data_IF_572884646402
#
_entry.id   IF_572884646402
#
_cell.length_a   1.000
_cell.length_b   1.000
_cell.length_c   1.000
_cell.angle_alpha   90.00
_cell.angle_beta   90.00
_cell.angle_gamma   90.00
#
_symmetry.space_group_name_H-M   'P 1'
#
loop_
_entity.id
_entity.type
_entity.pdbx_description
1 polymer ?
#
# COMPACT_ATOMS: atom_id res chain seq x y z
N UNK A 1 -21.79 -1.14 23.21
CA UNK A 1 -20.55 -1.67 22.61
C UNK A 1 -18.82 -1.74 23.19
N UNK A 2 -17.88 -2.80 22.98
CA UNK A 2 -16.74 -2.11 23.23
C UNK A 2 -16.01 -1.61 22.28
N UNK A 3 -14.93 -0.37 22.39
CA UNK A 3 -14.51 0.17 21.14
C UNK A 3 -13.13 0.34 21.97
N UNK A 4 -12.22 -0.14 20.94
CA UNK A 4 -10.84 -0.50 21.40
C UNK A 4 -10.10 0.71 20.39
N UNK A 5 -9.12 1.39 21.03
CA UNK A 5 -8.22 2.20 20.15
C UNK A 5 -6.59 1.51 20.29
N UNK A 6 -5.79 2.17 19.11
CA UNK A 6 -4.63 1.38 18.72
C UNK A 6 -3.75 2.39 17.77
N UNK A 7 -2.94 2.88 18.69
CA UNK A 7 -1.92 4.45 18.16
C UNK A 7 -1.07 3.05 17.00
N UNK A 8 -0.30 4.31 16.80
CA UNK A 8 0.85 4.39 15.58
C UNK A 8 2.44 4.05 16.04
N UNK A 9 3.52 3.56 14.90
CA UNK A 9 4.49 3.41 15.72
C UNK A 9 5.14 4.39 16.33
N UNK A 10 5.97 3.92 17.10
CA UNK A 10 7.01 4.58 18.11
C UNK A 10 6.05 5.62 19.39
N UNK A 11 4.70 4.86 19.31
CA UNK A 11 4.16 6.02 20.73
C UNK A 11 4.46 5.42 22.08
N UNK A 12 4.89 6.38 22.80
CA UNK A 12 5.34 6.04 24.45
C UNK A 12 4.12 6.05 25.35
N UNK A 13 3.26 6.63 24.61
CA UNK A 13 2.32 7.24 25.50
C UNK A 13 0.82 7.14 25.31
N UNK A 14 -0.49 6.58 25.79
CA UNK A 14 -1.88 7.00 25.46
C UNK A 14 -2.63 8.68 25.12
N UNK A 15 -1.57 9.25 25.76
CA UNK A 15 -1.61 10.72 25.13
C UNK A 15 -1.94 10.79 23.62
N UNK A 16 -1.15 9.76 22.88
CA UNK A 16 -1.56 10.28 21.63
C UNK A 16 -2.53 10.41 20.82
N UNK A 17 -3.59 9.54 21.80
CA UNK A 17 -4.95 9.60 21.74
C UNK A 17 -5.71 10.76 21.53
N UNK A 18 -5.15 11.89 22.33
CA UNK A 18 -5.98 12.82 21.87
C UNK A 18 -6.95 12.95 22.74
N UNK A 19 -8.25 13.50 22.04
CA UNK A 19 -9.53 14.11 22.71
C UNK A 19 -10.43 13.37 22.00
N UNK A 20 -9.88 12.36 21.00
CA UNK A 20 -10.79 11.52 19.94
C UNK A 20 -11.97 10.75 20.72
N UNK A 21 -11.25 10.06 22.07
CA UNK A 21 -12.28 9.15 22.83
C UNK A 21 -13.27 9.96 23.23
N UNK A 22 -13.18 10.83 23.54
CA UNK A 22 -13.66 11.75 25.07
C UNK A 22 -15.10 12.06 24.26
N UNK A 23 -15.02 13.02 22.73
CA UNK A 23 -15.30 13.50 21.84
C UNK A 23 -16.59 12.45 20.87
N UNK A 24 -16.27 11.17 20.57
CA UNK A 24 -16.75 10.37 20.47
C UNK A 24 -17.86 9.84 21.33
N UNK A 25 -17.53 9.51 22.76
CA UNK A 25 -18.64 9.64 23.65
C UNK A 25 -19.55 10.27 23.89
N UNK A 26 -19.21 11.83 23.99
CA UNK A 26 -19.87 13.07 23.72
C UNK A 26 -20.78 12.76 23.42
N UNK A 27 -20.37 13.05 21.43
CA UNK A 27 -21.21 12.93 20.70
C UNK A 27 -22.00 11.44 20.43
N UNK A 28 -21.79 10.40 20.69
CA UNK A 28 -22.38 8.82 21.05
C UNK A 28 -23.75 9.30 20.41
N UNK A 29 -24.52 9.70 21.89
CA UNK A 29 -25.81 9.60 22.36
C UNK A 29 -26.54 10.62 21.29
N UNK A 30 -26.24 11.56 20.17
CA UNK A 30 -26.69 12.44 19.70
C UNK A 30 -26.71 11.78 18.37
N UNK A 31 -26.16 10.64 18.02
CA UNK A 31 -25.77 9.87 16.74
C UNK A 31 -26.88 8.49 17.06
N UNK A 32 -27.57 7.87 18.16
CA UNK A 32 -28.16 7.10 18.47
C UNK A 32 -27.00 5.75 18.76
N UNK A 33 -26.01 6.12 19.52
CA UNK A 33 -25.22 4.77 19.43
C UNK A 33 -25.19 4.90 21.57
N UNK A 34 -25.49 3.59 21.85
CA UNK A 34 -24.86 3.84 22.97
C UNK A 34 -23.32 3.24 23.50
N UNK A 35 -22.10 4.32 23.75
CA UNK A 35 -20.95 4.08 23.72
C UNK A 35 -20.52 5.17 25.06
N UNK A 36 -19.90 4.50 26.52
CA UNK A 36 -19.79 4.97 27.50
C UNK A 36 -17.97 4.72 27.75
N UNK A 37 -17.72 5.68 27.93
CA UNK A 37 -15.88 5.83 28.17
C UNK A 37 -15.48 4.67 29.07
N UNK A 38 -16.57 3.89 29.76
CA UNK A 38 -16.40 2.59 30.14
C UNK A 38 -15.90 1.54 29.27
N UNK A 39 -16.52 1.16 28.60
CA UNK A 39 -15.87 0.68 27.14
C UNK A 39 -15.16 1.03 25.97
N UNK A 40 -14.43 2.29 26.34
CA UNK A 40 -13.44 2.27 25.83
C UNK A 40 -12.14 2.04 26.31
N UNK A 41 -11.44 1.23 25.26
CA UNK A 41 -9.99 0.45 25.87
C UNK A 41 -8.89 1.73 24.84
N UNK A 42 -7.94 1.54 25.52
CA UNK A 42 -6.67 2.75 24.91
C UNK A 42 -5.61 1.86 24.72
N UNK A 43 -5.31 0.93 23.75
CA UNK A 43 -3.94 -0.19 23.29
C UNK A 43 -3.22 0.47 23.71
N UNK A 44 -1.97 -0.37 23.73
CA UNK A 44 -0.40 -0.24 23.93
C UNK A 44 0.16 -1.35 23.79
N UNK A 45 0.86 -1.24 22.64
CA UNK A 45 1.75 -1.80 22.04
C UNK A 45 2.97 -1.61 21.47
N UNK A 46 4.21 -2.42 21.82
CA UNK A 46 5.90 -1.85 21.96
C UNK A 46 6.27 -1.64 20.34
N UNK A 47 6.54 -0.94 19.71
CA UNK A 47 7.13 -0.87 18.31
C UNK A 47 8.13 -0.14 18.15
N UNK A 48 8.89 -0.18 19.36
CA UNK A 48 10.33 1.10 18.78
C UNK A 48 11.26 0.02 19.64
N UNK A 49 11.02 -0.80 20.04
CA UNK A 49 12.13 -2.18 20.09
C UNK A 49 12.19 -3.02 18.96
N UNK A 50 13.59 -2.55 18.30
CA UNK A 50 14.48 -3.18 16.84
C UNK A 50 14.01 -4.76 17.19
N UNK A 51 13.62 -5.53 17.79
CA UNK A 51 13.78 -6.99 17.72
C UNK A 51 12.14 -7.35 17.25
N UNK A 52 11.16 -6.48 17.89
CA UNK A 52 9.70 -6.73 17.64
C UNK A 52 9.54 -6.56 16.43
N UNK A 53 8.82 -7.53 15.54
CA UNK A 53 7.90 -7.43 14.57
C UNK A 53 6.65 -7.61 14.64
N UNK A 54 5.85 -7.27 13.30
CA UNK A 54 4.34 -7.49 13.37
C UNK A 54 3.89 -8.48 13.74
N UNK A 55 4.57 -9.56 13.64
CA UNK A 55 4.15 -11.06 13.58
C UNK A 55 4.04 -11.25 15.43
N UNK A 56 5.42 -10.88 16.23
CA UNK A 56 5.10 -10.94 17.19
C UNK A 56 4.00 -10.15 18.23
N UNK A 57 3.66 -9.14 17.60
CA UNK A 57 2.57 -8.28 18.05
C UNK A 57 1.43 -8.52 17.66
N UNK A 58 0.95 -8.89 16.63
CA UNK A 58 -0.24 -9.83 16.20
C UNK A 58 -0.20 -11.24 17.39
N UNK A 59 0.58 -11.69 17.67
CA UNK A 59 0.67 -13.04 18.50
C UNK A 59 0.16 -12.16 19.83
N UNK A 60 0.65 -11.36 20.84
CA UNK A 60 0.52 -10.94 22.06
C UNK A 60 -1.00 -10.04 21.69
N UNK A 61 -1.45 -9.14 20.86
CA UNK A 61 -2.39 -8.54 20.61
C UNK A 61 -3.59 -10.03 20.83
N UNK A 62 -3.79 -10.59 19.99
CA UNK A 62 -4.65 -11.75 20.26
C UNK A 62 -4.65 -12.52 21.86
N UNK A 63 -3.32 -12.63 22.75
CA UNK A 63 -3.78 -12.91 23.77
C UNK A 63 -4.41 -11.98 24.31
N UNK A 64 -3.87 -10.48 24.70
CA UNK A 64 -4.68 -9.18 24.81
C UNK A 64 -5.95 -9.24 24.68
N UNK A 65 -6.43 -9.00 23.74
CA UNK A 65 -8.08 -9.80 23.25
C UNK A 65 -8.52 -10.24 24.01
N UNK A 66 -8.00 -11.93 23.95
CA UNK A 66 -8.50 -12.64 24.73
C UNK A 66 -8.98 -12.51 26.21
N UNK A 67 -7.53 -11.85 27.01
CA UNK A 67 -7.41 -11.32 28.18
C UNK A 67 -8.64 -10.35 29.06
N UNK A 68 -8.66 -9.21 27.72
CA UNK A 68 -9.83 -8.26 28.23
C UNK A 68 -11.45 -8.66 28.07
N UNK A 69 -11.43 -9.25 26.50
CA UNK A 69 -12.86 -9.80 25.76
C UNK A 69 -13.12 -11.35 26.11
N UNK A 70 -12.51 -12.05 26.62
CA UNK A 70 -12.53 -13.57 26.58
C UNK A 70 -13.56 -13.79 27.38
N UNK A 71 -14.78 -14.52 26.96
CA UNK A 71 -15.89 -15.20 27.25
C UNK A 71 -15.75 -16.79 26.89
N UNK A 72 -16.15 -17.70 27.38
CA UNK A 72 -16.24 -18.91 27.04
C UNK A 72 -15.45 -19.67 26.32
N UNK A 73 -14.27 -19.46 25.89
CA UNK A 73 -13.30 -19.95 25.15
C UNK A 73 -13.20 -18.93 23.68
N UNK A 74 -13.81 -17.67 23.25
CA UNK A 74 -13.58 -16.96 22.44
C UNK A 74 -14.01 -14.94 22.60
N UNK A 75 -13.57 -14.96 21.94
CA UNK A 75 -13.15 -12.91 21.97
C UNK A 75 -14.81 -12.40 21.70
N UNK A 76 -15.17 -12.33 22.77
CA UNK A 76 -16.21 -11.06 22.56
C UNK A 76 -16.65 -10.37 21.44
N UNK A 77 -17.38 -9.82 20.91
CA UNK A 77 -17.80 -8.66 19.90
C UNK A 77 -16.86 -7.40 20.29
N UNK A 78 -16.20 -6.77 19.11
CA UNK A 78 -15.42 -5.56 19.67
C UNK A 78 -15.76 -4.54 18.20
N UNK A 79 -15.47 -3.16 18.52
CA UNK A 79 -14.84 -2.34 17.01
C UNK A 79 -13.84 -1.74 17.31
N UNK A 80 -13.05 -1.46 16.99
CA UNK A 80 -11.65 -0.71 16.78
C UNK A 80 -11.62 0.52 15.88
N UNK A 81 -10.80 1.80 16.38
CA UNK A 81 -10.65 2.79 15.48
C UNK A 81 -8.57 2.50 15.83
N UNK A 82 -8.01 2.74 14.77
CA UNK A 82 -6.89 2.53 14.99
C UNK A 82 -6.03 3.31 14.35
N UNK A 83 -4.48 3.90 14.44
CA UNK A 83 -3.84 5.06 14.00
C UNK A 83 -2.82 4.55 13.37
N UNK A 84 -2.64 4.89 11.90
CA UNK A 84 -1.38 4.58 11.44
C UNK A 84 -0.63 2.94 11.26
N UNK A 85 0.39 2.51 12.01
CA UNK A 85 0.56 1.00 12.14
C UNK A 85 -0.77 0.07 13.00
N UNK A 86 -1.60 1.09 13.73
CA UNK A 86 -2.17 0.09 14.17
C UNK A 86 -3.43 -0.57 13.07
N UNK A 87 -3.68 0.54 12.07
CA UNK A 87 -4.13 -0.56 10.78
C UNK A 87 -4.11 -1.85 9.92
N UNK A 88 -2.59 -1.99 10.09
CA UNK A 88 -2.18 -2.96 9.59
C UNK A 88 -2.18 -3.99 10.17
N UNK A 89 -1.50 -3.77 11.58
CA UNK A 89 -1.41 -4.26 12.15
C UNK A 89 -2.79 -5.36 12.85
N UNK A 90 -3.98 -4.85 12.96
CA UNK A 90 -5.31 -5.16 13.20
C UNK A 90 -5.71 -6.39 11.68
N UNK A 91 -5.63 -5.38 10.27
CA UNK A 91 -5.33 -6.51 9.46
C UNK A 91 -4.75 -7.74 9.12
N UNK A 92 -3.58 -7.25 9.84
CA UNK A 92 -2.61 -8.87 9.90
C UNK A 92 -2.90 -9.63 10.93
N UNK A 93 -3.34 -8.78 11.70
CA UNK A 93 -4.46 -10.30 12.67
C UNK A 93 -5.52 -11.02 12.31
N UNK A 94 -6.12 -9.90 11.68
CA UNK A 94 -7.26 -10.80 11.30
C UNK A 94 -6.87 -12.04 9.74
N UNK A 95 -5.96 -11.81 9.21
CA UNK A 95 -5.23 -12.63 8.20
C UNK A 95 -5.14 -13.75 9.32
N UNK A 96 -3.61 -13.53 10.22
CA UNK A 96 -2.83 -14.99 10.73
C UNK A 96 -3.80 -15.57 11.42
N UNK A 97 -5.22 -15.41 12.26
CA UNK A 97 -6.37 -15.98 13.16
C UNK A 97 -7.14 -16.47 12.67
N UNK A 98 -8.01 -15.30 11.21
CA UNK A 98 -8.94 -15.90 10.34
C UNK A 98 -9.12 -16.33 9.15
N UNK A 99 -8.49 -15.09 8.40
CA UNK A 99 -8.24 -15.63 7.09
C UNK A 99 -9.12 -15.65 5.83
N UNK A 100 -9.44 -15.35 5.10
CA UNK A 100 -10.34 -15.08 4.22
C UNK A 100 -11.88 -16.34 4.42
N UNK A 101 -11.19 -17.37 4.95
CA UNK A 101 -12.76 -18.54 5.17
C UNK A 101 -12.85 -18.34 6.27
N UNK A 102 -12.18 -17.64 7.72
CA UNK A 102 -13.04 -17.33 9.25
C UNK A 102 -13.50 -16.06 9.62
N UNK A 103 -13.97 -15.68 8.64
CA UNK A 103 -14.18 -13.77 8.60
C UNK A 103 -15.62 -14.28 9.11
N UNK A 104 -16.03 -15.19 9.25
CA UNK A 104 -17.82 -15.41 9.86
C UNK A 104 -17.71 -15.72 10.95
N UNK A 105 -16.31 -16.04 11.70
CA UNK A 105 -16.21 -15.85 13.31
C UNK A 105 -15.39 -14.88 13.53
N UNK A 106 -15.00 -13.91 12.83
CA UNK A 106 -14.01 -12.85 13.20
C UNK A 106 -14.88 -11.76 14.45
N UNK A 107 -14.77 -11.58 15.70
CA UNK A 107 -14.83 -11.12 16.66
C UNK A 107 -15.19 -9.01 16.42
N UNK A 108 -14.26 -9.06 15.31
CA UNK A 108 -13.97 -7.55 14.96
C UNK A 108 -15.46 -7.14 13.84
N UNK A 109 -15.98 -6.19 13.99
CA UNK A 109 -17.30 -5.42 13.59
C UNK A 109 -16.66 -4.24 12.97
N UNK A 110 -15.83 -3.52 13.50
CA UNK A 110 -15.67 -2.70 12.88
C UNK A 110 -13.78 -2.21 13.11
N UNK A 111 -13.56 -2.02 11.81
CA UNK A 111 -12.10 -1.34 11.53
C UNK A 111 -12.40 -0.06 11.30
N UNK A 112 -12.21 0.83 11.79
CA UNK A 112 -11.99 2.38 11.60
C UNK A 112 -10.43 2.67 11.35
N UNK A 113 -10.18 2.90 10.30
CA UNK A 113 -8.45 3.04 10.09
C UNK A 113 -7.90 4.75 9.79
N UNK A 114 -7.44 5.09 11.25
CA UNK A 114 -7.07 6.98 10.75
C UNK A 114 -5.56 6.89 10.39
N UNK A 115 -5.38 7.23 9.19
CA UNK A 115 -4.16 7.39 8.72
C UNK A 115 -3.42 5.87 8.39
N UNK A 116 -4.04 4.95 7.89
CA UNK A 116 -3.27 3.90 7.96
C UNK A 116 -2.28 3.43 6.84
N UNK A 117 -1.06 3.32 7.55
CA UNK A 117 0.40 2.34 6.48
C UNK A 117 -0.36 1.35 5.63
N UNK A 118 -1.53 1.34 5.22
CA UNK A 118 -1.69 0.10 4.52
C UNK A 118 -1.04 -0.31 3.55
N UNK A 119 -0.15 0.39 2.61
CA UNK A 119 0.44 0.37 1.72
C UNK A 119 1.78 0.98 1.96
N UNK A 120 2.18 1.44 3.10
CA UNK A 120 3.39 1.63 3.70
C UNK A 120 3.90 3.23 3.37
N UNK A 121 5.05 3.58 3.57
CA UNK A 121 5.25 5.00 3.70
C UNK A 121 6.62 5.42 3.33
N UNK A 122 6.37 6.57 2.40
CA UNK A 122 7.82 7.07 2.14
C UNK A 122 9.11 7.26 3.54
N UNK A 123 8.10 7.58 4.87
CA UNK A 123 9.09 7.62 5.46
C UNK A 123 9.92 6.54 6.43
N UNK A 124 9.80 5.27 5.81
CA UNK A 124 11.03 3.98 6.06
C UNK A 124 12.31 4.14 5.20
N UNK A 125 12.47 4.93 3.90
CA UNK A 125 13.50 5.24 3.25
C UNK A 125 14.65 6.36 3.77
N UNK A 126 14.47 6.17 5.42
CA UNK A 126 15.30 6.81 5.68
C UNK A 126 17.07 6.40 6.22
N UNK A 127 18.11 7.22 4.58
CA UNK A 127 19.09 7.14 5.19
C UNK A 127 19.96 7.10 6.38
N UNK A 128 21.30 6.68 6.78
CA UNK A 128 21.82 6.64 7.86
C UNK A 128 22.23 8.00 7.89
N UNK A 129 22.31 8.95 7.53
CA UNK A 129 22.80 10.72 8.05
C UNK A 129 20.92 11.26 8.36
N UNK A 130 20.10 10.64 8.23
CA UNK A 130 19.06 11.24 8.80
C UNK A 130 18.61 10.72 10.25
N UNK A 131 19.20 9.13 10.68
CA UNK A 131 19.05 8.49 11.87
C UNK A 131 19.12 9.13 13.10
N UNK A 132 19.97 10.37 13.24
CA UNK A 132 20.28 11.19 14.46
C UNK A 132 18.78 12.14 14.49
N UNK A 133 18.86 12.71 13.63
CA UNK A 133 17.37 13.22 13.46
C UNK A 133 16.19 12.92 14.09
N UNK A 134 16.22 11.62 13.10
CA UNK A 134 14.99 10.18 13.73
C UNK A 134 15.07 9.94 14.92
N UNK A 135 16.72 9.80 15.75
CA UNK A 135 16.60 9.25 16.95
C UNK A 135 16.37 10.37 17.73
N UNK A 136 16.56 12.02 17.66
CA UNK A 136 15.88 12.84 18.58
C UNK A 136 14.47 12.92 18.38
N UNK A 137 13.93 13.05 17.53
CA UNK A 137 12.25 12.89 17.44
C UNK A 137 11.69 11.70 18.75
N UNK A 138 12.44 10.40 18.17
CA UNK A 138 12.38 9.54 19.15
C UNK A 138 12.62 9.67 20.71
N UNK A 139 12.80 10.77 20.85
CA UNK A 139 13.47 10.95 22.57
C UNK A 139 14.21 9.99 23.01
N UNK A 140 15.29 9.35 22.18
CA UNK A 140 16.31 8.69 22.66
C UNK A 140 15.89 6.81 22.78
N UNK A 141 14.55 6.69 22.42
CA UNK A 141 14.46 5.06 22.26
C UNK A 141 14.68 4.95 20.55
N UNK A 142 14.79 3.14 20.90
CA UNK A 142 15.32 2.96 19.81
C UNK A 142 14.36 3.11 18.35
N UNK A 143 14.45 2.44 17.49
CA UNK A 143 13.71 3.03 16.05
C UNK A 143 12.55 1.81 16.05
N UNK A 144 12.87 0.92 16.51
CA UNK A 144 11.83 -0.48 16.06
C UNK A 144 12.12 -0.83 14.53
N UNK A 145 13.21 -1.22 14.15
CA UNK A 145 13.99 -1.67 12.58
C UNK A 145 13.04 -2.31 12.40
N UNK A 146 12.51 -3.51 12.39
CA UNK A 146 11.58 -4.69 12.24
C UNK A 146 10.53 -3.96 11.66
N UNK A 147 9.62 -3.23 12.25
CA UNK A 147 8.71 -2.56 12.16
C UNK A 147 8.29 -1.68 11.17
N UNK A 148 9.70 -0.54 10.87
CA UNK A 148 9.69 0.04 10.20
C UNK A 148 10.14 -0.69 8.80
N UNK A 149 10.74 -1.87 8.66
CA UNK A 149 11.17 -2.15 7.53
C UNK A 149 9.54 -3.09 7.25
N UNK A 150 8.38 -3.39 7.87
CA UNK A 150 7.23 -4.05 7.25
C UNK A 150 6.91 -2.48 7.02
N UNK A 151 6.95 -1.68 7.55
CA UNK A 151 6.24 -0.41 7.27
C UNK A 151 6.46 0.37 5.73
N UNK A 152 7.98 0.25 5.67
CA UNK A 152 8.22 0.07 4.08
C UNK A 152 7.41 0.31 3.10
N UNK A 153 7.34 0.88 2.12
CA UNK A 153 6.63 1.09 0.81
C UNK A 153 7.38 -0.19 -0.01
N UNK A 154 6.62 -0.95 -1.09
CA UNK A 154 6.83 -2.35 -1.31
C UNK A 154 7.39 -3.10 -0.23
N UNK A 155 7.49 -3.35 0.90
CA UNK A 155 8.07 -4.52 1.84
C UNK A 155 6.92 -5.86 1.38
N UNK A 156 7.65 -7.03 1.82
CA UNK A 156 6.97 -8.19 1.31
C UNK A 156 5.59 -8.43 2.48
N UNK A 157 5.83 -8.01 3.51
CA UNK A 157 4.69 -8.21 4.76
C UNK A 157 3.31 -7.36 4.32
N UNK A 158 3.48 -5.81 3.26
CA UNK A 158 2.38 -5.66 3.03
C UNK A 158 1.88 -5.60 1.58
N UNK A 159 2.83 -6.22 0.92
CA UNK A 159 2.80 -7.36 -0.34
C UNK A 159 1.60 -8.68 -0.48
N UNK A 160 2.18 -9.50 0.92
CA UNK A 160 1.17 -10.03 1.07
C UNK A 160 -0.06 -10.23 1.62
N UNK A 161 -0.25 -9.58 2.85
CA UNK A 161 -1.38 -8.80 3.59
C UNK A 161 -2.25 -8.20 2.41
N UNK A 162 -2.09 -7.49 1.50
CA UNK A 162 -2.78 -7.12 0.53
C UNK A 162 -3.65 -7.84 -0.95
N UNK A 163 -2.17 -8.89 -1.10
CA UNK A 163 -2.44 -9.92 -1.37
C UNK A 163 -3.77 -10.86 -1.17
N UNK A 164 -3.70 -11.13 0.14
CA UNK A 164 -4.58 -11.81 0.93
C UNK A 164 -5.77 -11.47 0.58
N UNK A 165 -6.21 -10.29 1.12
CA UNK A 165 -7.37 -9.34 1.28
C UNK A 165 -8.08 -9.41 -0.18
N UNK A 166 -7.27 -9.71 -1.25
CA UNK A 166 -8.75 -9.81 -2.22
C UNK A 166 -9.50 -11.00 -2.39
N UNK A 167 -9.64 -11.63 -1.60
CA UNK A 167 -10.60 -13.12 -1.57
C UNK A 167 -11.26 -12.32 -0.49
N UNK A 168 -11.67 -11.67 0.15
CA UNK A 168 -11.96 -10.82 1.29
C UNK A 168 -13.34 -10.89 0.76
N UNK A 169 -14.31 -11.04 1.87
CA UNK A 169 -15.76 -11.08 1.57
C UNK A 169 -16.33 -10.17 2.62
N UNK A 170 -15.53 -8.98 3.56
CA UNK A 170 -16.14 -8.54 5.04
C UNK A 170 -17.28 -8.41 5.32
N UNK A 171 -18.03 -7.50 3.99
CA UNK A 171 -19.03 -7.25 4.54
C UNK A 171 -20.40 -7.68 4.77
N UNK A 172 -20.20 -9.37 4.00
CA UNK A 172 -21.07 -10.43 4.02
C UNK A 172 -20.82 -11.34 4.67
N UNK A 173 -19.71 -11.25 5.46
CA UNK A 173 -19.61 -11.71 7.26
C UNK A 173 -19.25 -10.82 8.61
N UNK A 174 -20.20 -9.78 8.32
CA UNK A 174 -20.28 -8.89 9.18
C UNK A 174 -19.10 -8.06 9.76
N UNK A 175 -17.98 -8.05 8.55
CA UNK A 175 -17.16 -7.21 9.07
C UNK A 175 -16.64 -5.76 8.07
N UNK A 176 -17.04 -4.95 8.86
CA UNK A 176 -16.67 -3.53 8.14
C UNK A 176 -15.54 -2.74 8.24
N UNK A 177 -14.35 -2.62 7.74
CA UNK A 177 -13.28 -1.98 7.20
C UNK A 177 -14.00 -0.68 6.44
N UNK A 178 -13.22 0.98 7.53
CA UNK A 178 -13.10 2.24 6.77
C UNK A 178 -11.66 2.44 6.94
N UNK A 179 -11.81 3.50 6.17
CA UNK A 179 -10.11 4.05 5.91
C UNK A 179 -10.39 5.75 5.81
N UNK A 180 -9.51 6.39 6.91
CA UNK A 180 -9.84 8.00 7.06
C UNK A 180 -8.54 8.23 6.43
N UNK A 181 -8.52 9.01 5.66
CA UNK A 181 -7.25 9.88 5.46
C UNK A 181 -7.13 11.55 5.16
N UNK A 182 -5.58 12.02 5.80
CA UNK A 182 -5.42 13.35 5.62
C UNK A 182 -4.74 13.39 4.62
N UNK A 183 -4.65 14.86 3.45
CA UNK A 183 -4.25 14.88 2.58
C UNK A 183 -3.81 17.14 3.20
N UNK A 184 -3.55 17.21 4.22
CA UNK A 184 -3.43 18.73 4.98
C UNK A 184 -2.07 18.13 5.50
N UNK A 185 -0.66 19.18 5.26
CA UNK A 185 0.23 19.15 5.80
C UNK A 185 0.55 20.08 6.23
N UNK A 186 1.43 20.12 8.37
CA UNK A 186 1.62 21.06 8.78
C UNK A 186 2.62 21.04 8.76
N UNK A 187 3.31 22.10 7.39
CA UNK A 187 4.95 21.88 6.94
C UNK A 187 5.66 22.07 8.05
N UNK A 188 5.65 23.39 9.10
CA UNK A 188 6.11 23.56 10.08
C UNK A 188 6.74 22.59 11.26
N UNK A 189 5.96 21.40 11.33
CA UNK A 189 5.95 20.19 12.16
C UNK A 189 6.88 19.14 11.34
N UNK A 190 6.97 19.21 9.85
CA UNK A 190 7.31 18.48 9.19
C UNK A 190 8.72 18.16 8.19
N UNK A 191 8.45 19.85 8.05
CA UNK A 191 10.03 20.38 7.44
C UNK A 191 11.46 20.31 7.96
N UNK A 192 11.30 20.18 8.91
CA UNK A 192 13.07 19.91 10.03
C UNK A 192 13.25 18.31 9.69
N UNK A 193 12.38 17.59 9.51
CA UNK A 193 12.62 15.99 9.67
C UNK A 193 12.89 15.86 7.95
N UNK A 194 12.23 15.65 6.85
CA UNK A 194 12.42 15.15 5.68
C UNK A 194 11.50 15.82 4.79
N UNK A 195 12.27 15.97 3.28
CA UNK A 195 11.15 17.23 2.56
C UNK A 195 10.25 16.10 1.65
N UNK A 196 10.29 14.56 1.91
CA UNK A 196 9.41 13.49 1.46
C UNK A 196 8.04 13.61 2.42
N UNK A 197 7.97 14.41 3.19
CA UNK A 197 7.32 14.78 4.63
C UNK A 197 6.25 15.67 3.91
N UNK A 198 6.26 16.55 2.86
CA UNK A 198 5.73 17.22 2.45
C UNK A 198 5.02 17.07 0.81
N UNK A 199 5.54 15.93 0.64
CA UNK A 199 4.92 15.31 -0.76
C UNK A 199 3.29 15.60 -0.75
N UNK A 200 2.75 16.35 -2.16
CA UNK A 200 1.38 16.65 -2.32
C UNK A 200 0.43 15.14 -2.31
N UNK A 201 -0.34 15.32 -1.44
CA UNK A 201 -1.34 14.10 -1.84
C UNK A 201 -1.08 12.78 -0.48
N UNK A 202 -0.71 13.33 0.31
CA UNK A 202 -0.13 12.81 1.53
C UNK A 202 -0.59 13.64 2.86
N UNK A 203 -0.63 12.81 3.84
CA UNK A 203 -1.42 13.66 5.45
C UNK A 203 0.06 14.25 6.19
N UNK A 204 1.64 14.06 5.31
CA UNK A 204 2.73 13.99 5.79
C UNK A 204 3.86 12.94 6.26
N UNK A 205 3.11 11.73 6.13
CA UNK A 205 3.64 10.46 6.52
C UNK A 205 3.19 9.20 5.62
N UNK A 206 1.70 9.50 5.50
CA UNK A 206 1.40 8.60 4.50
C UNK A 206 0.47 8.97 3.48
N UNK A 207 0.87 8.91 1.81
CA UNK A 207 0.06 8.94 1.07
C UNK A 207 -1.20 8.58 1.12
N UNK A 208 -2.18 9.08 0.30
CA UNK A 208 -3.38 8.80 0.40
C UNK A 208 -3.83 7.31 -0.27
N UNK A 209 -2.95 7.23 -1.12
CA UNK A 209 -2.64 6.16 -1.89
C UNK A 209 -2.43 4.79 -0.97
N UNK A 210 -1.40 5.37 -0.15
CA UNK A 210 -0.69 4.20 0.75
C UNK A 210 -1.88 4.15 1.86
N UNK A 211 -2.65 5.11 2.16
CA UNK A 211 -3.57 4.52 3.51
C UNK A 211 -4.72 4.03 2.91
N UNK A 212 -5.53 4.67 1.27
CA UNK A 212 -6.47 3.53 0.67
C UNK A 212 -6.16 2.32 1.09
N UNK A 213 -7.46 1.00 1.35
CA UNK A 213 -7.39 -0.26 1.36
C UNK A 213 -7.69 -1.00 -0.31
N UNK A 214 -8.57 0.10 -0.26
CA UNK A 214 -8.75 -0.38 -2.27
C UNK A 214 -7.34 -0.52 -2.91
N UNK A 215 -6.61 -1.33 -3.66
CA UNK A 215 -5.86 -1.45 -4.82
C UNK A 215 -5.72 -2.50 -5.60
N UNK A 216 -4.85 -2.42 -6.64
CA UNK A 216 -5.27 -3.09 -7.84
C UNK A 216 -3.80 -4.20 -7.76
N UNK A 217 -4.04 -5.36 -8.32
CA UNK A 217 -3.44 -6.25 -8.80
C UNK A 217 -3.26 -6.82 -10.15
N UNK A 218 -1.60 -6.81 -10.66
CA UNK A 218 -1.85 -7.01 -11.92
C UNK A 218 -1.04 -7.89 -12.51
N UNK A 219 -0.59 -9.03 -13.14
CA UNK A 219 0.14 -9.95 -12.81
C UNK A 219 0.78 -10.16 -14.76
N UNK A 220 2.10 -10.34 -14.93
CA UNK A 220 2.11 -10.27 -16.17
C UNK A 220 3.22 -11.41 -16.34
N UNK A 221 3.43 -12.21 -17.26
CA UNK A 221 4.24 -13.16 -17.86
C UNK A 221 4.85 -13.11 -19.07
N UNK A 222 6.62 -13.23 -19.05
CA UNK A 222 6.60 -13.06 -20.84
C UNK A 222 6.31 -14.41 -21.02
N UNK A 223 5.75 -14.03 -22.33
CA UNK A 223 5.79 -15.14 -23.35
C UNK A 223 7.04 -15.23 -24.24
N UNK A 224 6.82 -16.00 -25.15
CA UNK A 224 7.88 -16.35 -26.80
C UNK A 224 7.79 -15.89 -27.32
N UNK A 225 6.35 -15.25 -27.11
CA UNK A 225 5.83 -14.20 -28.76
C UNK A 225 6.84 -12.96 -28.90
N UNK A 226 6.90 -12.44 -30.30
CA UNK A 226 7.51 -11.08 -29.71
C UNK A 226 6.22 -10.34 -30.37
N UNK A 227 5.89 -8.96 -29.43
CA UNK A 227 4.84 -7.73 -29.10
C UNK A 227 4.72 -7.62 -30.76
N UNK A 228 3.52 -7.35 -31.45
CA UNK A 228 2.83 -7.22 -32.73
C UNK A 228 3.39 -5.53 -33.42
N UNK A 229 3.76 -5.88 -34.16
CA UNK A 229 4.55 -4.66 -35.08
C UNK A 229 5.70 -4.02 -34.50
N UNK A 230 6.19 -4.44 -33.56
CA UNK A 230 7.60 -4.17 -32.89
C UNK A 230 8.70 -5.07 -32.80
N UNK A 231 9.98 -4.81 -32.91
CA UNK A 231 11.04 -5.49 -32.91
C UNK A 231 11.65 -5.82 -31.59
N UNK A 232 11.98 -7.20 -31.62
CA UNK A 232 12.80 -7.77 -30.74
C UNK A 232 12.47 -7.90 -28.90
N UNK A 233 11.54 -7.58 -28.57
CA UNK A 233 10.63 -7.27 -27.26
C UNK A 233 9.67 -8.36 -26.96
N UNK A 234 9.56 -9.65 -26.42
CA UNK A 234 8.90 -10.49 -26.21
C UNK A 234 7.41 -10.07 -25.17
N UNK A 235 6.32 -10.37 -25.85
CA UNK A 235 5.16 -9.70 -25.18
C UNK A 235 4.95 -10.14 -23.74
N UNK A 236 4.51 -9.45 -22.59
CA UNK A 236 4.55 -9.69 -21.43
C UNK A 236 2.44 -9.35 -21.28
N UNK A 237 2.24 -10.90 -20.84
CA UNK A 237 0.80 -11.30 -21.07
C UNK A 237 0.15 -11.52 -19.85
N UNK A 238 -1.20 -10.54 -19.45
CA UNK A 238 -1.66 -11.35 -18.07
C UNK A 238 -2.88 -12.05 -18.72
N UNK A 239 -3.63 -12.68 -18.03
CA UNK A 239 -4.98 -13.02 -17.77
C UNK A 239 -5.99 -12.09 -18.16
N UNK A 240 -6.50 -12.94 -19.29
CA UNK A 240 -7.73 -11.70 -19.70
C UNK A 240 -8.97 -11.76 -18.97
N UNK A 241 -9.17 -13.18 -18.40
CA UNK A 241 -10.33 -13.23 -18.20
C UNK A 241 -10.50 -12.49 -16.54
N UNK A 242 -9.56 -12.01 -15.79
CA UNK A 242 -9.42 -11.43 -15.30
C UNK A 242 -7.80 -10.51 -14.83
N UNK A 243 -7.73 -9.42 -15.98
CA UNK A 243 -6.79 -9.17 -15.90
C UNK A 243 -5.87 -8.46 -15.01
N UNK A 244 -6.73 -7.77 -14.32
CA UNK A 244 -6.75 -6.83 -12.82
C UNK A 244 -7.67 -7.17 -11.77
N UNK A 245 -6.87 -7.81 -10.68
CA UNK A 245 -7.45 -8.03 -9.49
C UNK A 245 -7.57 -7.12 -8.28
N UNK A 246 -9.19 -6.75 -8.12
CA UNK A 246 -9.27 -5.75 -7.02
C UNK A 246 -9.99 -6.07 -5.36
N UNK A 247 -10.22 -6.01 -4.49
CA UNK A 247 -10.90 -6.54 -3.20
C UNK A 247 -12.39 -5.88 -3.27
N UNK A 248 -12.57 -6.25 -2.53
CA UNK A 248 -13.83 -6.05 -1.98
C UNK A 248 -14.37 -4.69 -1.72
N UNK A 249 -14.69 -4.00 -2.26
CA UNK A 249 -14.41 -1.94 -2.29
C UNK A 249 -14.77 -1.82 -0.50
N UNK A 250 -14.03 -0.72 -0.15
CA UNK A 250 -13.48 -0.71 1.19
C UNK A 250 -13.73 1.01 1.42
N UNK A 251 -14.52 1.47 2.09
CA UNK A 251 -15.41 2.92 1.97
C UNK A 251 -13.93 3.88 2.48
N UNK A 252 -13.62 4.97 1.65
CA UNK A 252 -12.57 5.57 2.32
C UNK A 252 -13.03 7.60 2.31
N UNK A 253 -12.76 8.17 3.36
CA UNK A 253 -13.00 9.75 3.37
C UNK A 253 -11.57 10.23 3.80
N UNK A 254 -11.23 10.94 2.85
CA UNK A 254 -10.20 12.33 2.56
C UNK A 254 -10.60 13.34 3.01
N UNK A 255 -9.95 14.41 4.13
CA UNK A 255 -10.08 15.47 4.36
C UNK A 255 -9.07 16.33 4.06
N UNK A 256 -9.31 17.54 3.32
CA UNK A 256 -8.31 18.53 3.31
C UNK A 256 -7.43 18.83 4.22
N UNK A 257 -7.69 19.07 5.48
CA UNK A 257 -7.58 19.68 6.25
C UNK A 257 -7.17 18.87 7.90
N UNK A 258 -6.50 17.74 7.29
CA UNK A 258 -5.69 16.96 8.50
C UNK A 258 -4.51 16.57 7.80
N UNK A 259 -3.72 16.52 9.06
CA UNK A 259 -1.89 15.87 8.92
C UNK A 259 -2.17 14.71 10.01
N UNK A 260 -0.98 13.52 9.80
CA UNK A 260 -0.95 12.52 10.48
C UNK A 260 -1.20 12.91 11.83
N UNK A 261 -0.17 13.56 12.10
CA UNK A 261 -0.09 14.09 14.22
C UNK A 261 -0.07 15.54 13.94
N UNK A 262 -0.19 16.03 15.33
CA UNK A 262 -0.14 17.25 15.64
C UNK A 262 -1.51 17.93 16.11
N UNK A 263 -1.69 19.02 17.34
CA UNK A 263 -2.36 19.50 17.76
C UNK A 263 -3.72 19.78 17.12
N UNK A 264 -2.67 21.17 16.33
CA UNK A 264 -3.87 21.51 15.10
C UNK A 264 -4.55 20.99 14.21
N UNK A 265 -3.52 20.13 13.30
CA UNK A 265 -4.21 19.45 11.97
C UNK A 265 -4.26 18.24 12.57
N UNK A 266 -3.79 17.03 13.22
CA UNK A 266 -3.52 15.31 13.24
C UNK A 266 -4.93 15.16 13.40
N UNK A 267 -4.79 14.08 12.51
CA UNK A 267 -6.12 13.26 12.64
C UNK A 267 -6.87 12.62 14.02
N UNK A 268 -6.24 12.67 14.84
CA UNK A 268 -6.78 11.95 16.05
C UNK A 268 -6.81 13.02 17.17
N UNK A 269 -5.70 14.25 17.00
CA UNK A 269 -5.48 14.77 18.13
C UNK A 269 -5.97 16.98 18.25
N UNK A 270 -6.16 16.84 16.41
CA UNK A 270 -6.37 18.14 16.45
C UNK A 270 -7.56 18.81 17.40
N UNK A 271 -7.55 20.09 18.43
CA UNK A 271 -8.71 20.38 18.84
C UNK A 271 -9.62 20.53 18.24
N UNK A 272 -9.70 21.37 17.08
CA UNK A 272 -11.47 20.88 16.32
C UNK A 272 -11.92 19.54 16.00
N UNK A 273 -11.44 18.28 16.51
CA UNK A 273 -12.16 17.32 17.23
C UNK A 273 -13.13 17.20 18.47
N UNK A 274 -12.49 18.62 19.20
CA UNK A 274 -13.25 18.74 20.31
C UNK A 274 -14.72 19.62 20.02
N UNK A 275 -14.88 20.12 19.35
CA UNK A 275 -16.21 20.74 18.71
C UNK A 275 -17.02 19.67 18.38
N UNK A 276 -18.47 20.14 18.32
CA UNK A 276 -19.68 19.37 18.04
C UNK A 276 -19.87 19.17 16.85
N UNK A 277 -19.92 18.40 16.15
CA UNK A 277 -20.27 18.75 14.94
C UNK A 277 -18.95 18.86 13.62
N UNK A 278 -17.96 17.91 14.68
CA UNK A 278 -17.09 17.82 13.71
C UNK A 278 -16.57 16.54 12.52
N UNK A 279 -16.74 17.12 11.45
CA UNK A 279 -16.89 16.20 10.29
C UNK A 279 -16.28 15.07 10.24
N UNK A 280 -15.06 14.94 11.15
CA UNK A 280 -14.72 13.68 11.12
C UNK A 280 -15.17 12.72 12.27
N UNK A 281 -15.44 13.35 12.99
CA UNK A 281 -16.31 12.36 14.21
C UNK A 281 -17.68 11.86 14.13
N UNK A 282 -18.00 13.01 13.10
CA UNK A 282 -19.63 12.68 12.95
C UNK A 282 -19.52 11.11 11.89
N UNK A 283 -18.41 11.05 11.09
CA UNK A 283 -18.02 10.31 10.07
C UNK A 283 -17.78 9.23 10.45
N UNK A 284 -16.98 8.69 11.92
CA UNK A 284 -16.44 7.55 12.42
C UNK A 284 -17.56 7.13 13.22
N UNK A 285 -18.91 8.19 14.00
CA UNK A 285 -19.98 7.83 14.64
C UNK A 285 -20.98 6.82 13.36
N UNK A 286 -21.21 7.94 12.39
CA UNK A 286 -22.04 6.94 11.05
C UNK A 286 -21.54 5.76 10.84
N UNK A 287 -20.27 5.42 10.34
CA UNK A 287 -19.73 4.00 10.50
C UNK A 287 -19.98 3.06 11.66
N UNK A 288 -19.74 3.65 12.90
CA UNK A 288 -19.81 2.64 13.98
C UNK A 288 -21.57 2.42 14.01
N UNK A 289 -22.33 2.73 12.84
CA UNK A 289 -23.79 2.42 13.19
C UNK A 289 -24.10 1.47 12.54
N UNK A 290 -23.44 1.47 11.32
CA UNK A 290 -23.02 -0.01 10.53
C UNK A 290 -23.41 -1.14 10.57
N UNK A 291 -24.13 -2.17 10.64
CA UNK A 291 -24.69 -3.59 10.98
C UNK A 291 -25.12 -4.13 10.09
N UNK A 292 -25.13 -4.23 8.41
CA UNK A 292 -25.26 -5.05 7.24
C UNK A 292 -24.65 -4.58 6.27
N UNK A 293 -24.68 -5.20 5.01
CA UNK A 293 -23.68 -5.03 3.75
C UNK A 293 -24.58 -3.93 3.00
N UNK A 294 -25.87 -3.52 3.48
CA UNK A 294 -26.77 -2.34 2.66
C UNK A 294 -26.55 -1.29 3.53
N UNK A 295 -26.47 -0.95 5.01
CA UNK A 295 -25.73 0.50 5.39
C UNK A 295 -23.93 0.29 5.32
N UNK A 296 -23.34 -0.29 4.47
CA UNK A 296 -21.91 -0.45 4.52
C UNK A 296 -21.77 0.26 3.58
N UNK A 297 -22.58 -0.13 2.21
CA UNK A 297 -22.80 0.37 0.94
C UNK A 297 -23.22 1.49 1.06
N UNK A 298 -24.28 2.32 1.63
CA UNK A 298 -24.66 3.68 1.93
C UNK A 298 -23.64 4.41 2.33
N UNK A 299 -22.99 4.52 3.63
CA UNK A 299 -21.91 4.90 4.02
C UNK A 299 -21.14 4.58 3.28
N UNK A 300 -20.30 3.64 2.44
CA UNK A 300 -19.63 3.84 1.20
C UNK A 300 -19.83 5.10 -0.17
N UNK A 301 -20.82 5.12 -0.32
CA UNK A 301 -21.28 6.28 -0.69
C UNK A 301 -21.56 7.49 -0.28
N UNK A 302 -21.78 7.99 1.03
CA UNK A 302 -21.52 8.76 1.83
C UNK A 302 -19.97 9.53 1.83
N UNK A 303 -19.17 8.50 2.24
CA UNK A 303 -17.58 8.51 1.95
C UNK A 303 -17.12 9.14 0.84
N UNK A 304 -17.74 8.81 -0.06
CA UNK A 304 -17.46 8.69 -1.47
C UNK A 304 -17.78 10.25 -2.15
N UNK A 305 -18.67 10.71 -1.69
CA UNK A 305 -19.32 12.07 -1.70
C UNK A 305 -18.35 13.36 -1.27
N UNK A 306 -18.26 12.91 0.28
CA UNK A 306 -17.58 13.74 1.25
C UNK A 306 -15.97 13.92 0.63
N UNK A 307 -15.62 12.52 0.41
CA UNK A 307 -14.56 12.60 -0.12
C UNK A 307 -14.29 13.47 -1.43
N UNK A 308 -14.89 13.88 -2.15
CA UNK A 308 -15.28 14.49 -3.68
C UNK A 308 -15.34 16.04 -2.80
N UNK A 309 -16.11 16.44 -2.47
CA UNK A 309 -16.54 17.35 -2.18
C UNK A 309 -15.12 18.13 -1.06
N UNK A 310 -14.34 17.02 -0.03
CA UNK A 310 -12.96 17.64 0.04
C UNK A 310 -12.06 17.74 -0.16
N UNK A 311 -11.59 16.98 -1.22
CA UNK A 311 -10.51 16.91 -1.91
C UNK A 311 -10.93 18.21 -3.27
N UNK A 312 -11.55 18.62 -3.71
CA UNK A 312 -12.14 20.34 -4.22
C UNK A 312 -11.47 20.96 -3.28
N UNK A 313 -11.61 21.22 -2.02
CA UNK A 313 -11.10 22.58 -1.40
C UNK A 313 -9.73 22.40 -1.28
N UNK A 314 -8.98 23.83 -1.48
CA UNK A 314 -7.73 23.88 -1.04
C UNK A 314 -7.02 24.07 0.58
N UNK A 315 -6.05 22.74 0.60
CA UNK A 315 -5.53 22.69 2.18
C UNK A 315 -5.20 24.39 2.40
N UNK A 316 -5.43 24.53 4.09
CA UNK A 316 -4.38 25.95 4.30
C UNK A 316 -2.73 25.85 4.25
N UNK A 317 -2.43 27.04 3.62
CA UNK A 317 -1.35 27.24 2.90
C UNK A 317 -1.38 26.74 1.41
N UNK A 318 -2.25 26.56 0.87
CA UNK A 318 -1.73 25.95 -0.49
C UNK A 318 -2.65 26.80 -1.34
N UNK A 319 -2.28 27.31 -2.31
CA UNK A 319 -2.99 28.03 -3.62
C UNK A 319 -4.24 27.46 -4.35
N UNK A 320 -3.49 26.09 -4.29
CA UNK A 320 -4.96 25.39 -5.22
C UNK A 320 -5.14 24.01 -4.38
N UNK A 321 -6.03 23.49 -5.28
CA UNK A 321 -6.51 22.05 -4.30
C UNK A 321 -5.43 21.05 -4.65
N UNK A 322 -5.43 19.93 -4.15
CA UNK A 322 -4.09 18.88 -4.21
C UNK A 322 -4.85 18.68 -5.34
N UNK A 323 -3.99 17.62 -6.57
CA UNK A 323 -4.17 16.41 -7.47
C UNK A 323 -4.21 15.20 -6.36
N UNK A 324 -4.66 14.04 -7.14
CA UNK A 324 -4.90 12.97 -6.59
C UNK A 324 -3.73 12.38 -7.60
N UNK A 325 -3.20 11.21 -7.03
CA UNK A 325 -2.17 10.42 -7.02
C UNK A 325 -2.14 9.15 -6.93
N UNK A 326 -1.16 8.15 -7.68
CA UNK A 326 -1.36 6.91 -7.48
C UNK A 326 0.34 6.09 -7.22
N UNK A 327 0.18 5.12 -6.40
CA UNK A 327 1.21 4.58 -6.31
C UNK A 327 1.49 3.00 -7.06
N UNK A 328 2.74 2.90 -8.04
CA UNK A 328 2.95 2.08 -8.65
C UNK A 328 4.01 1.47 -7.83
N UNK A 329 4.01 -0.30 -7.62
CA UNK A 329 4.58 -1.20 -6.92
C UNK A 329 4.65 -2.34 -7.92
N UNK A 330 6.67 -2.20 -8.14
CA UNK A 330 7.02 -3.13 -9.16
C UNK A 330 7.39 -4.43 -8.01
N UNK A 331 7.10 -5.56 -8.63
CA UNK A 331 7.97 -6.64 -8.61
C UNK A 331 8.72 -7.24 -9.79
N UNK A 332 10.04 -7.46 -9.72
CA UNK A 332 10.36 -7.99 -10.76
C UNK A 332 10.78 -9.29 -10.63
N UNK A 333 10.42 -10.65 -11.04
CA UNK A 333 11.01 -11.89 -10.68
C UNK A 333 11.76 -13.27 -11.91
N UNK A 334 12.04 -14.20 -11.67
CA UNK A 334 12.41 -15.07 -12.96
C UNK A 334 10.61 -15.74 -12.88
N UNK A 335 10.98 -16.67 -13.98
CA UNK A 335 9.98 -18.06 -13.59
C UNK A 335 10.32 -18.96 -13.17
N UNK A 336 11.70 -18.90 -12.40
CA UNK A 336 11.85 -20.09 -11.17
C UNK A 336 11.80 -19.09 -10.42
N UNK A 337 11.07 -17.95 -9.84
CA UNK A 337 10.67 -17.46 -9.05
C UNK A 337 11.89 -16.59 -7.99
N UNK A 338 13.16 -16.90 -8.79
CA UNK A 338 13.82 -15.87 -7.87
C UNK A 338 13.84 -14.24 -8.22
N UNK A 339 13.75 -13.67 -6.93
CA UNK A 339 13.58 -12.53 -7.01
C UNK A 339 14.88 -11.61 -7.74
N UNK A 340 14.72 -10.63 -8.88
CA UNK A 340 15.41 -10.01 -9.80
C UNK A 340 15.66 -8.63 -8.82
N UNK A 341 17.01 -8.23 -8.87
CA UNK A 341 17.41 -7.02 -7.80
C UNK A 341 17.18 -5.78 -8.65
N UNK A 342 17.10 -4.91 -7.86
CA UNK A 342 16.35 -3.62 -8.65
C UNK A 342 17.60 -2.96 -9.53
N UNK A 343 19.09 -3.51 -8.92
CA UNK A 343 19.72 -3.08 -10.17
C UNK A 343 19.77 -3.28 -11.08
N UNK A 344 19.31 -4.36 -11.24
CA UNK A 344 19.77 -5.56 -12.36
C UNK A 344 18.16 -5.57 -13.65
N UNK A 345 17.45 -4.39 -12.83
CA UNK A 345 16.71 -3.89 -14.03
C UNK A 345 15.70 -2.70 -13.92
N UNK A 346 15.21 -2.01 -15.31
CA UNK A 346 14.50 -0.80 -15.98
C UNK A 346 13.25 -1.01 -15.69
N UNK A 347 12.36 -0.21 -15.00
CA UNK A 347 11.15 -0.69 -15.53
C UNK A 347 10.67 0.96 -16.00
N UNK A 348 10.29 0.85 -17.83
CA UNK A 348 10.03 2.24 -18.38
C UNK A 348 8.59 2.03 -18.93
N UNK A 349 7.67 3.05 -18.53
CA UNK A 349 6.39 3.47 -18.88
C UNK A 349 5.98 3.62 -20.05
N UNK A 350 5.60 3.74 -20.73
CA UNK A 350 5.15 3.40 -22.39
C UNK A 350 3.41 4.05 -22.61
N UNK A 351 3.71 5.19 -23.39
CA UNK A 351 2.27 5.90 -23.93
C UNK A 351 2.26 6.07 -25.50
N UNK A 352 1.15 6.14 -25.96
CA UNK A 352 0.72 6.52 -27.23
C UNK A 352 0.53 5.44 -28.22
N UNK A 353 0.14 5.50 -29.31
CA UNK A 353 -0.09 4.44 -30.29
C UNK A 353 0.90 3.97 -30.43
N UNK A 354 2.60 4.31 -30.57
CA UNK A 354 4.09 3.80 -30.70
C UNK A 354 4.46 3.29 -29.01
N UNK A 355 3.89 3.41 -28.19
CA UNK A 355 4.23 3.03 -26.73
C UNK A 355 5.80 3.42 -26.46
N UNK A 356 5.64 4.60 -26.56
CA UNK A 356 6.95 5.03 -26.34
C UNK A 356 6.93 6.26 -25.12
N UNK A 357 8.16 5.88 -24.16
CA UNK A 357 8.15 6.71 -23.05
C UNK A 357 8.45 8.32 -22.81
N UNK A 358 8.73 8.38 -24.15
CA UNK A 358 8.63 10.45 -24.40
C UNK A 358 7.11 10.88 -24.63
N UNK A 359 6.45 10.12 -24.99
CA UNK A 359 4.81 10.37 -24.67
C UNK A 359 4.13 10.71 -23.62
N UNK A 360 4.89 10.36 -22.39
CA UNK A 360 4.52 10.77 -20.73
C UNK A 360 3.65 12.26 -20.77
N UNK A 361 2.96 12.24 -20.33
CA UNK A 361 2.47 14.22 -19.57
C UNK A 361 3.57 14.80 -18.97
N UNK A 362 3.49 16.22 -18.68
CA UNK A 362 4.43 16.55 -18.53
C UNK A 362 3.95 16.53 -16.64
N UNK A 363 4.72 16.21 -15.55
CA UNK A 363 4.31 15.98 -14.41
C UNK A 363 3.56 14.84 -13.81
N UNK A 364 3.54 14.04 -14.80
CA UNK A 364 3.12 12.58 -14.68
C UNK A 364 4.00 11.87 -13.26
N UNK A 365 5.32 11.97 -13.66
CA UNK A 365 5.98 11.21 -12.31
C UNK A 365 6.60 12.70 -11.10
N UNK A 366 5.85 11.57 -10.21
CA UNK A 366 6.11 12.99 -8.92
C UNK A 366 7.35 11.88 -8.21
N UNK A 367 7.69 10.74 -8.17
CA UNK A 367 8.36 10.62 -7.20
C UNK A 367 8.80 9.02 -7.33
N UNK A 368 10.18 8.50 -7.32
CA UNK A 368 10.88 7.13 -7.24
C UNK A 368 11.46 6.48 -5.94
N UNK A 369 10.62 5.42 -5.38
CA UNK A 369 11.72 5.01 -4.24
C UNK A 369 11.74 3.34 -4.95
N UNK A 370 12.95 3.20 -3.63
CA UNK A 370 13.11 1.18 -3.82
C UNK A 370 13.26 1.01 -2.49
N UNK A 371 12.55 -0.24 -2.44
CA UNK A 371 12.75 -1.13 -1.28
C UNK A 371 13.95 -2.11 -1.67
N UNK A 372 14.93 -1.61 -0.86
CA UNK A 372 16.52 -2.56 -0.83
C UNK A 372 16.45 -4.25 -0.74
N UNK A 373 15.33 -4.38 0.38
CA UNK A 373 14.93 -5.50 1.40
C UNK A 373 14.40 -6.39 -0.07
N UNK A 374 13.10 -6.00 -0.62
CA UNK A 374 11.75 -7.00 -1.57
C UNK A 374 12.52 -6.42 -2.97
N UNK A 375 13.52 -5.40 -3.25
CA UNK A 375 14.04 -5.42 -4.67
C UNK A 375 13.21 -4.50 -5.26
N UNK A 376 11.73 -4.26 -4.94
CA UNK A 376 11.03 -3.12 -5.65
C UNK A 376 11.37 -2.74 -5.67
N UNK A 377 10.51 -1.66 -7.34
CA UNK A 377 10.70 -0.41 -7.18
C UNK A 377 9.30 0.05 -7.17
N UNK A 378 9.57 1.56 -6.91
CA UNK A 378 8.11 2.37 -6.13
C UNK A 378 7.89 3.62 -7.01
N UNK A 379 7.08 3.87 -8.25
CA UNK A 379 6.75 4.86 -8.64
C UNK A 379 5.44 5.65 -7.92
N UNK A 380 5.73 6.68 -7.83
CA UNK A 380 4.48 7.86 -7.18
C UNK A 380 4.27 8.32 -8.82
N UNK A 381 2.99 8.64 -8.81
CA UNK A 381 2.37 9.60 -10.40
C UNK A 381 0.95 10.02 -10.19
N UNK A 382 0.95 11.24 -10.78
CA UNK A 382 -0.50 11.55 -10.80
C UNK A 382 -1.31 11.47 -11.76
N UNK A 383 -2.02 11.14 -11.29
CA UNK A 383 -3.36 10.26 -11.29
C UNK A 383 -4.43 11.25 -12.32
N UNK A 384 -4.40 12.48 -12.26
CA UNK A 384 -5.27 13.37 -13.31
C UNK A 384 -4.45 13.27 -14.35
N UNK A 385 -3.15 13.21 -14.50
CA UNK A 385 -2.12 13.35 -15.81
C UNK A 385 -2.05 11.88 -16.06
N UNK A 386 -2.61 10.77 -15.56
CA UNK A 386 -2.90 9.45 -15.73
C UNK A 386 -3.93 9.44 -16.87
N UNK A 387 -5.51 10.17 -16.58
CA UNK A 387 -6.52 10.22 -17.13
C UNK A 387 -6.26 10.74 -18.81
N UNK A 388 -5.30 11.83 -18.93
CA UNK A 388 -4.89 12.25 -19.94
C UNK A 388 -4.27 11.66 -20.83
N UNK A 389 -4.26 10.25 -20.20
CA UNK A 389 -3.48 8.92 -21.45
C UNK A 389 -4.78 8.08 -22.04
N UNK A 390 -5.92 8.84 -21.20
CA UNK A 390 -7.08 7.89 -21.88
C UNK A 390 -7.89 8.41 -23.35
N UNK A 391 -7.55 10.27 -23.64
CA UNK A 391 -7.49 10.67 -24.68
C UNK A 391 -6.85 10.00 -26.04
N UNK A 392 -6.04 9.93 -25.29
CA UNK A 392 -4.62 9.18 -26.55
C UNK A 392 -4.91 7.57 -27.51
N UNK A 393 -6.38 6.94 -26.60
CA UNK A 393 -6.98 5.65 -27.31
C UNK A 393 -6.48 4.76 -26.08
N UNK A 394 -6.29 4.97 -24.81
CA UNK A 394 -5.90 4.07 -24.03
C UNK A 394 -4.46 3.29 -24.44
N UNK A 395 -3.99 3.72 -25.59
CA UNK A 395 -2.44 2.78 -25.70
C UNK A 395 -1.38 3.47 -24.32
N UNK A 396 -1.17 2.52 -23.60
CA UNK A 396 -0.29 2.61 -22.68
C UNK A 396 0.45 0.98 -22.34
N UNK A 397 1.56 1.39 -21.47
CA UNK A 397 2.65 0.10 -21.43
C UNK A 397 3.45 -0.23 -20.37
N UNK A 398 4.13 -0.63 -21.10
CA UNK A 398 5.65 -1.15 -19.72
C UNK A 398 6.82 -2.09 -20.83
N UNK A 399 7.65 -1.62 -20.59
CA UNK A 399 9.19 -2.07 -21.01
C UNK A 399 9.77 -2.11 -20.19
N UNK A 400 10.29 -3.69 -19.77
CA UNK A 400 10.63 -4.42 -18.68
C UNK A 400 12.40 -4.90 -19.49
N UNK A 401 13.20 -4.19 -19.11
CA UNK A 401 15.04 -4.61 -19.25
C UNK A 401 15.78 -5.10 -18.32
N UNK A 402 15.94 -6.42 -18.57
CA UNK A 402 16.68 -7.13 -17.71
C UNK A 402 18.09 -7.31 -17.53
N UNK A 403 19.01 -7.67 -16.70
CA UNK A 403 20.52 -7.90 -16.85
C UNK A 403 20.63 -8.79 -15.92
N UNK A 404 21.63 -9.85 -16.17
CA UNK A 404 22.00 -9.66 -17.81
C UNK A 404 21.00 -9.90 -18.98
N UNK A 405 21.61 -9.35 -19.99
CA UNK A 405 20.93 -9.71 -21.37
C UNK A 405 21.85 -10.77 -22.03
N UNK A 406 20.90 -11.53 -22.40
CA UNK A 406 21.06 -13.26 -22.96
C UNK A 406 22.23 -13.38 -23.77
N UNK A 407 23.33 -13.65 -23.17
CA UNK A 407 24.84 -14.30 -24.03
C UNK A 407 24.64 -15.56 -23.75
N UNK A 408 25.20 -16.28 -23.20
CA UNK A 408 25.52 -17.66 -22.21
C UNK A 408 24.30 -17.98 -21.81
N UNK A 409 24.02 -17.14 -20.25
CA UNK A 409 22.86 -17.27 -19.91
C UNK A 409 22.08 -15.81 -19.67
N UNK A 410 21.05 -15.31 -20.24
CA UNK A 410 20.56 -14.08 -19.00
C UNK A 410 18.88 -13.93 -19.38
N UNK A 411 18.40 -12.72 -20.16
CA UNK A 411 16.93 -12.15 -19.67
C UNK A 411 16.77 -11.54 -21.64
N UNK A 412 15.58 -11.59 -22.15
CA UNK A 412 15.12 -11.20 -23.33
C UNK A 412 14.47 -10.11 -22.88
N UNK A 413 14.23 -8.72 -23.42
CA UNK A 413 13.38 -7.28 -23.19
C UNK A 413 11.88 -8.02 -22.93
N UNK A 414 10.94 -7.29 -22.27
CA UNK A 414 9.70 -7.74 -22.02
C UNK A 414 8.75 -6.56 -22.42
N UNK A 415 8.42 -6.84 -23.05
CA UNK A 415 7.09 -5.39 -22.99
C UNK A 415 5.55 -5.95 -22.80
N UNK A 416 4.99 -5.34 -22.20
CA UNK A 416 3.34 -5.31 -21.75
C UNK A 416 2.55 -3.76 -23.06
N UNK A 417 1.97 -4.20 -24.16
CA UNK A 417 0.84 -3.16 -24.32
C UNK A 417 -0.49 -3.24 -24.16
N UNK A 418 -1.33 -2.12 -23.47
CA UNK A 418 -2.42 -2.40 -22.69
C UNK A 418 -3.57 -3.14 -23.78
N UNK A 419 -3.70 -2.77 -25.61
CA UNK A 419 -3.91 -3.65 -26.23
C UNK A 419 -5.61 -3.72 -25.56
N UNK A 420 -6.30 -2.32 -25.72
CA UNK A 420 -7.66 -1.85 -24.96
C UNK A 420 -7.84 -2.31 -23.62
N UNK A 421 -7.07 -2.74 -22.48
CA UNK A 421 -7.45 -2.51 -21.41
C UNK A 421 -7.08 -1.25 -20.79
N UNK A 422 -8.64 -0.94 -20.18
CA UNK A 422 -8.78 0.59 -19.06
C UNK A 422 -7.37 1.26 -18.89
N UNK A 423 -6.99 2.28 -19.04
CA UNK A 423 -6.06 3.04 -18.10
C UNK A 423 -6.66 2.62 -16.81
N UNK A 424 -7.65 3.42 -16.68
CA UNK A 424 -8.89 3.19 -15.29
C UNK A 424 -8.47 2.02 -14.12
N UNK A 425 -8.76 0.86 -15.06
CA UNK A 425 -8.71 -0.45 -14.67
C UNK A 425 -7.03 -0.68 -14.07
N UNK A 426 -6.13 -0.24 -14.44
CA UNK A 426 -4.88 -0.25 -14.06
C UNK A 426 -4.13 0.64 -13.33
N UNK A 427 -4.67 2.04 -13.22
CA UNK A 427 -4.10 3.13 -12.33
C UNK A 427 -5.30 3.99 -11.59
N UNK A 428 -5.73 4.47 -10.66
CA UNK A 428 -6.65 5.05 -9.89
C UNK A 428 -6.47 6.11 -9.07
N UNK A 429 -7.29 6.94 -9.22
CA UNK A 429 -6.85 8.41 -8.31
C UNK A 429 -6.67 7.16 -6.57
N UNK A 430 -6.26 7.68 -5.85
CA UNK A 430 -5.57 7.42 -4.22
C UNK A 430 -5.57 6.00 -4.06
N UNK A 431 -5.43 5.23 -4.80
CA UNK A 431 -4.48 3.92 -4.91
C UNK A 431 -3.67 3.37 -5.22
N UNK A 432 -3.23 2.44 -4.96
CA UNK A 432 -2.49 1.55 -5.17
C UNK A 432 -2.34 0.29 -6.01
N UNK A 433 -1.17 0.03 -6.85
CA UNK A 433 -1.06 -0.63 -8.05
C UNK A 433 0.12 -1.60 -7.47
N UNK A 434 -0.15 -3.03 -7.32
CA UNK A 434 1.14 -4.38 -7.00
C UNK A 434 0.68 -4.43 -8.48
N UNK A 435 1.75 -4.31 -9.43
CA UNK A 435 2.44 -4.66 -10.68
C UNK A 435 3.58 -6.42 -10.91
N UNK A 436 3.35 -7.26 -10.52
CA UNK A 436 3.50 -8.63 -10.06
C UNK A 436 4.48 -9.20 -12.11
N UNK A 437 5.85 -9.04 -12.20
CA UNK A 437 6.36 -9.18 -13.35
C UNK A 437 7.16 -10.62 -13.21
N UNK A 438 6.79 -11.25 -13.99
CA UNK A 438 7.49 -12.87 -14.66
C UNK A 438 8.29 -12.89 -15.52
N UNK A 439 9.64 -12.91 -15.28
CA UNK A 439 10.46 -12.76 -16.73
C UNK A 439 11.17 -14.33 -17.22
N UNK A 440 11.16 -14.75 -18.29
CA UNK A 440 11.44 -15.77 -18.86
C UNK A 440 13.35 -15.86 -18.38
N UNK A 441 14.11 -16.45 -17.95
CA UNK A 441 15.36 -16.66 -17.66
C UNK A 441 15.94 -18.06 -18.98
N UNK A 442 16.27 -17.29 -19.90
CA UNK A 442 16.81 -18.22 -20.66
C UNK A 442 18.51 -18.81 -21.03
N UNK A 443 18.79 -19.81 -20.99
CA UNK A 443 20.22 -20.30 -21.17
C UNK A 443 20.58 -21.07 -22.63
N UNK A 444 21.45 -20.53 -23.46
CA UNK A 444 22.25 -21.15 -24.41
C UNK A 444 22.47 -22.07 -24.67
N UNK A 445 22.06 -22.84 -25.40
CA UNK A 445 22.59 -24.33 -25.53
C UNK A 445 24.16 -24.65 -25.77
N UNK A 446 24.45 -23.77 -25.79
CA UNK A 446 26.16 -23.65 -25.96
C UNK A 446 26.99 -23.19 -24.48
N UNK A 447 26.16 -22.79 -23.65
CA UNK A 447 26.64 -23.07 -22.41
C UNK A 447 27.08 -24.24 -21.53
N UNK A 448 26.98 -25.61 -22.23
CA UNK A 448 27.40 -26.79 -22.09
C UNK A 448 27.76 -27.67 -23.13
N UNK A 449 28.91 -28.22 -23.36
CA UNK A 449 29.19 -28.93 -24.99
C UNK A 449 29.98 -30.13 -24.31
N UNK A 450 30.51 -30.81 -24.97
CA UNK A 450 30.75 -32.18 -24.76
C UNK A 450 31.96 -32.16 -26.18
N UNK A 451 33.12 -32.66 -26.34
CA UNK A 451 33.80 -32.65 -27.12
C UNK A 451 34.03 -34.59 -26.39
N UNK A 452 34.40 -35.23 -27.86
CA UNK A 452 35.19 -36.82 -27.99
C UNK A 452 36.44 -36.49 -27.59
N UNK A 453 37.04 -37.59 -26.41
CA UNK A 453 38.61 -37.93 -25.64
C UNK A 453 39.19 -37.49 -27.00
N UNK A 454 38.98 -38.20 -28.38
CA UNK A 454 39.46 -38.32 -29.38
C UNK A 454 40.23 -36.98 -29.66
N UNK A 455 39.46 -35.68 -29.83
CA UNK A 455 39.63 -34.59 -30.03
C UNK A 455 40.73 -33.55 -29.75
N UNK A 456 41.74 -32.79 -30.10
CA UNK A 456 42.92 -32.32 -29.30
C UNK A 456 42.24 -31.46 -28.34
N UNK A 457 42.74 -31.56 -27.41
CA UNK A 457 42.79 -30.96 -25.75
C UNK A 457 42.28 -28.97 -26.73
N UNK A 458 41.41 -28.39 -25.83
CA UNK A 458 41.75 -27.00 -26.77
C UNK A 458 41.07 -26.13 -25.53
N UNK A 459 40.78 -25.35 -25.81
CA UNK A 459 40.68 -23.59 -24.63
C UNK A 459 38.89 -23.63 -25.24
N UNK A 460 37.93 -23.72 -24.02
CA UNK A 460 36.44 -22.68 -24.23
C UNK A 460 36.78 -21.14 -23.81
N UNK A 461 38.02 -20.67 -23.39
CA UNK A 461 37.77 -19.21 -23.04
C UNK A 461 36.98 -18.19 -24.24
N UNK A 462 37.31 -18.33 -25.47
CA UNK A 462 36.51 -17.95 -26.85
C UNK A 462 35.31 -18.60 -27.06
N UNK A 463 34.61 -19.49 -26.31
CA UNK A 463 33.47 -20.08 -27.07
C UNK A 463 32.11 -18.83 -27.35
N UNK A 464 31.41 -19.12 -28.52
CA UNK A 464 29.86 -17.80 -28.53
C UNK A 464 28.90 -18.72 -28.14
N UNK A 465 27.86 -18.16 -28.29
CA UNK A 465 26.77 -18.72 -27.78
C UNK A 465 25.98 -19.52 -29.44
N UNK A 466 25.55 -20.79 -29.01
CA UNK A 466 25.01 -21.20 -30.12
C UNK A 466 23.55 -20.81 -30.89
N UNK A 467 22.78 -19.90 -29.75
CA UNK A 467 21.99 -18.68 -30.63
C UNK A 467 20.89 -19.62 -30.61
N UNK A 468 20.73 -20.98 -29.64
CA UNK A 468 19.47 -21.39 -28.97
C UNK A 468 19.50 -21.32 -27.36
N UNK A 469 18.23 -20.94 -27.71
CA UNK A 469 17.86 -20.18 -26.03
C UNK A 469 16.83 -21.91 -25.86
N UNK A 470 17.41 -21.89 -24.77
CA UNK A 470 16.50 -23.00 -23.53
C UNK A 470 15.59 -22.05 -22.83
N UNK A 471 14.31 -22.71 -22.00
CA UNK A 471 13.79 -21.82 -20.98
C UNK A 471 14.02 -23.11 -19.85
N UNK A 472 14.73 -22.88 -18.97
CA UNK A 472 14.80 -24.20 -17.94
C UNK A 472 14.03 -24.36 -17.24
#
# INVERSE_FOLDING_TARGET
>A
MNLLFFHGWSTTHTRTYGVLPEALVREAAAAGLQLSIAHVHLGKYISFVDAVTLDDLATALNRALTDLLGKSGKIAPFSCITHSTGGPLLRYWVEKYYGANGLENLPLQHLLMLAPANHGSPLAVLGKSKVGRIKAWFSGVEPGEQILNWLSLGSEGQWALNQASLSYRSAAAGFYPFVFAGQGIDEKLYDFLNPYLVEPGSDGVVRVAGANMNCRYLHLTQSNEPVAGQSSALALNYDVKKAVRTPQKVPLAVFHQHSHSGSKMGIMRAKSLAKPGAPLVDTLLACLKVNDAHSYRIQGREMQALTKAQQQLKPVGQSRPISRYSTLVFRVRDHLGRVIKHQDYDILLLAGKRYSPNVLPKGFFVDRQVNKRSQCVIYYVDAEKMAELANTGNYYGLRVVVRPELEFAGYRVGEFHSEGLPVDSVFAPNETTYIDIVMNRYVDAGAVSFDPAKAPRSSFKRSRPRGQALVP
#
